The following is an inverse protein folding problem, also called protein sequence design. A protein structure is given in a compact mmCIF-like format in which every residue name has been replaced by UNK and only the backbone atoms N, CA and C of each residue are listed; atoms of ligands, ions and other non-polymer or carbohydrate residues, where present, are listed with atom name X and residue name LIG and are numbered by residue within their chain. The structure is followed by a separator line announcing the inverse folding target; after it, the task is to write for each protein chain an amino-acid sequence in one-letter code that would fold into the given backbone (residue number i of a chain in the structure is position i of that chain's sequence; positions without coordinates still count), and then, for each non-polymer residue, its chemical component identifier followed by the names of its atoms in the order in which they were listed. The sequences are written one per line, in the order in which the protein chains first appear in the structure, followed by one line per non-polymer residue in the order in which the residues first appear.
data_IF_231852196919
#
_entry.id   IF_231852196919
#
_cell.length_a   1.000
_cell.length_b   1.000
_cell.length_c   1.000
_cell.angle_alpha   90.00
_cell.angle_beta   90.00
_cell.angle_gamma   90.00
#
_symmetry.space_group_name_H-M   'P 1'
#
loop_
_entity.id
_entity.type
_entity.pdbx_description
1 polymer ?
#
# COMPACT_ATOMS: atom_id res chain seq x y z
N UNK A 1 -1.53 35.38 -48.47
CA UNK A 1 -1.30 34.66 -46.95
C UNK A 1 0.79 34.79 -46.52
N UNK A 2 0.72 35.95 -46.09
CA UNK A 2 2.51 36.13 -45.62
C UNK A 2 2.84 34.71 -45.59
N UNK A 3 4.48 34.15 -45.39
CA UNK A 3 5.09 33.21 -45.48
C UNK A 3 5.10 32.95 -43.58
N UNK A 4 5.12 34.74 -43.70
CA UNK A 4 5.32 35.19 -41.62
C UNK A 4 5.04 34.13 -40.78
N UNK A 5 3.52 34.46 -41.24
CA UNK A 5 2.10 33.84 -40.12
C UNK A 5 1.73 32.67 -40.67
N UNK A 6 2.29 31.89 -41.62
CA UNK A 6 2.17 30.92 -41.62
C UNK A 6 3.53 30.14 -40.45
N UNK A 7 5.09 30.85 -40.61
CA UNK A 7 5.62 30.32 -39.25
C UNK A 7 5.67 30.39 -38.12
N UNK A 8 4.77 31.13 -37.91
CA UNK A 8 4.27 31.42 -36.87
C UNK A 8 3.51 30.53 -35.82
N UNK A 9 2.22 29.85 -36.82
CA UNK A 9 1.01 29.39 -36.63
C UNK A 9 1.95 27.67 -36.77
N UNK A 10 2.99 27.40 -36.96
CA UNK A 10 3.69 26.19 -37.25
C UNK A 10 4.30 26.29 -35.79
N UNK A 11 5.22 27.18 -35.78
CA UNK A 11 5.78 27.61 -34.06
C UNK A 11 4.91 26.84 -33.26
N UNK A 12 3.88 27.87 -33.29
CA UNK A 12 2.79 27.72 -32.15
C UNK A 12 1.79 26.75 -32.16
N UNK A 13 2.14 25.57 -33.12
CA UNK A 13 1.11 24.13 -33.05
C UNK A 13 2.17 23.34 -32.61
N UNK A 14 3.19 23.38 -32.75
CA UNK A 14 4.42 22.51 -32.30
C UNK A 14 4.85 22.97 -30.66
N UNK A 15 4.77 24.23 -30.43
CA UNK A 15 4.58 24.15 -28.64
C UNK A 15 3.27 23.64 -28.06
N UNK A 16 2.42 23.88 -28.39
CA UNK A 16 1.08 23.07 -27.76
C UNK A 16 1.12 22.01 -27.68
N UNK A 17 1.80 21.05 -29.05
CA UNK A 17 1.73 19.60 -28.69
C UNK A 17 2.38 19.02 -28.13
N UNK A 18 3.84 20.08 -27.88
CA UNK A 18 5.20 19.41 -26.43
C UNK A 18 4.34 19.66 -25.19
N UNK A 19 3.76 21.36 -25.05
CA UNK A 19 2.59 21.23 -23.87
C UNK A 19 1.89 20.00 -23.59
N UNK A 20 0.89 19.32 -24.58
CA UNK A 20 -0.20 18.06 -24.33
C UNK A 20 0.94 17.21 -23.96
N UNK A 21 2.00 16.82 -24.79
CA UNK A 21 2.85 15.55 -24.63
C UNK A 21 3.38 15.70 -22.91
N UNK A 22 3.90 16.50 -22.66
CA UNK A 22 4.46 17.23 -21.24
C UNK A 22 3.05 16.54 -20.06
N UNK A 23 1.86 17.28 -20.13
CA UNK A 23 0.80 17.21 -19.35
C UNK A 23 0.52 15.78 -19.36
N UNK A 24 0.73 15.09 -20.68
CA UNK A 24 0.15 13.20 -20.37
C UNK A 24 1.26 12.36 -19.96
N UNK A 25 2.31 13.02 -19.68
CA UNK A 25 3.41 12.10 -18.89
C UNK A 25 3.47 12.18 -17.37
N UNK A 26 2.51 12.73 -17.03
CA UNK A 26 1.99 13.30 -15.31
C UNK A 26 0.98 12.30 -14.97
N UNK A 27 -0.06 11.66 -15.78
CA UNK A 27 -0.93 10.94 -15.10
C UNK A 27 -0.39 9.00 -15.37
N UNK A 28 0.99 8.34 -15.14
CA UNK A 28 0.95 7.19 -14.51
C UNK A 28 0.50 7.25 -12.72
N UNK A 29 -0.90 6.63 -13.08
CA UNK A 29 -1.09 5.62 -11.99
C UNK A 29 -0.52 4.44 -12.14
N UNK A 30 0.56 3.95 -11.79
CA UNK A 30 0.68 2.71 -11.73
C UNK A 30 -0.18 1.70 -10.80
N UNK A 31 -0.70 0.88 -11.38
CA UNK A 31 -1.79 0.09 -10.52
C UNK A 31 -0.65 -0.61 -9.73
N UNK A 32 -0.57 -0.88 -8.50
CA UNK A 32 0.33 -2.09 -7.66
C UNK A 32 -0.55 -3.19 -7.14
N UNK A 33 -0.08 -4.53 -7.44
CA UNK A 33 -0.12 -5.23 -6.90
C UNK A 33 0.38 -5.54 -5.52
N UNK A 34 -0.36 -5.28 -4.62
CA UNK A 34 0.11 -5.42 -3.71
C UNK A 34 -0.03 -6.79 -3.08
N UNK A 35 1.07 -7.24 -1.50
CA UNK A 35 0.99 -8.86 -0.86
C UNK A 35 0.52 -7.85 0.69
N UNK A 36 0.05 -9.39 1.25
CA UNK A 36 0.03 -9.47 2.60
C UNK A 36 1.12 -10.19 2.85
N UNK A 37 2.02 -9.70 3.73
CA UNK A 37 3.42 -10.16 4.49
C UNK A 37 3.52 -10.35 6.26
N UNK A 38 3.97 -11.22 6.47
CA UNK A 38 4.27 -11.36 8.27
C UNK A 38 5.53 -11.29 8.36
N UNK A 39 6.31 -11.63 9.19
CA UNK A 39 7.07 -11.97 9.71
C UNK A 39 7.74 -13.93 9.43
N UNK A 40 9.01 -13.85 9.07
CA UNK A 40 9.35 -15.01 8.79
C UNK A 40 8.85 -15.96 10.20
N UNK A 41 9.05 -15.57 11.46
CA UNK A 41 8.55 -16.19 12.79
C UNK A 41 7.14 -16.20 13.02
N UNK A 42 6.53 -15.79 12.02
CA UNK A 42 5.09 -16.14 12.21
C UNK A 42 4.21 -16.76 10.95
N UNK A 43 3.83 -18.04 11.69
CA UNK A 43 3.38 -19.43 11.35
C UNK A 43 1.77 -18.96 10.14
N UNK A 44 1.31 -17.99 10.56
CA UNK A 44 0.09 -17.79 9.74
C UNK A 44 0.28 -17.73 7.90
N UNK A 45 0.19 -18.80 6.88
CA UNK A 45 0.07 -19.23 6.10
C UNK A 45 -0.82 -18.39 5.44
N UNK A 46 -2.12 -18.17 5.94
CA UNK A 46 -3.56 -17.72 5.27
C UNK A 46 -4.26 -17.01 6.26
N UNK A 47 -5.25 -15.74 5.82
CA UNK A 47 -6.14 -15.32 6.56
C UNK A 47 -7.35 -14.88 5.47
N UNK A 48 -8.72 -14.57 5.78
CA UNK A 48 -9.75 -14.04 5.45
C UNK A 48 -9.51 -12.84 5.13
N UNK A 49 -10.07 -12.62 4.32
CA UNK A 49 -10.38 -10.91 3.74
C UNK A 49 -10.62 -10.47 5.12
N UNK A 50 -12.20 -10.84 5.97
CA UNK A 50 -13.10 -10.54 7.40
C UNK A 50 -11.39 -10.24 8.13
N UNK A 51 -10.86 -11.51 8.01
CA UNK A 51 -9.81 -11.16 9.35
C UNK A 51 -8.81 -10.47 9.05
N UNK A 52 -8.02 -10.51 7.63
CA UNK A 52 -7.36 -9.25 7.86
C UNK A 52 -7.95 -7.93 7.61
N UNK A 53 -9.30 -7.58 8.00
CA UNK A 53 -9.52 -6.49 7.81
C UNK A 53 -9.57 -6.23 9.58
N UNK A 54 -9.93 -6.81 10.15
CA UNK A 54 -9.97 -6.87 11.72
C UNK A 54 -8.58 -6.92 12.05
N UNK A 55 -7.81 -7.43 11.58
CA UNK A 55 -6.45 -7.11 12.05
C UNK A 55 -5.82 -5.44 11.88
N UNK A 56 -6.11 -4.70 10.35
CA UNK A 56 -5.60 -3.74 9.90
C UNK A 56 -6.90 -2.65 10.64
N UNK A 57 -7.75 -3.27 11.39
CA UNK A 57 -8.33 -2.21 11.75
C UNK A 57 -7.92 -2.27 13.46
N UNK A 58 -6.85 -2.85 13.57
CA UNK A 58 -6.42 -3.20 14.91
C UNK A 58 -7.81 -4.03 16.01
N UNK A 59 -8.77 -4.29 15.62
CA UNK A 59 -9.90 -4.93 16.26
C UNK A 59 -9.23 -6.28 16.81
N UNK A 60 -8.64 -6.96 16.61
CA UNK A 60 -7.73 -8.13 16.42
C UNK A 60 -6.15 -8.13 16.99
N UNK A 61 -5.85 -7.93 18.37
CA UNK A 61 -4.76 -7.46 18.66
C UNK A 61 -3.30 -8.28 18.89
N UNK A 62 -3.82 -9.57 18.56
CA UNK A 62 -3.12 -10.79 18.82
C UNK A 62 -2.95 -11.79 18.36
N UNK A 63 -2.01 -12.29 17.45
CA UNK A 63 -1.86 -13.52 16.85
C UNK A 63 -2.50 -14.76 18.09
N UNK A 64 -2.97 -15.68 17.60
CA UNK A 64 -3.40 -17.24 18.15
C UNK A 64 -1.97 -17.17 18.90
N UNK A 65 -0.43 -17.25 18.78
CA UNK A 65 0.45 -17.38 19.34
C UNK A 65 0.48 -16.67 20.84
N UNK A 66 -0.58 -15.77 20.72
CA UNK A 66 -0.48 -14.75 22.31
C UNK A 66 0.32 -13.17 21.64
N UNK A 67 1.37 -13.33 20.39
CA UNK A 67 1.98 -12.31 20.42
C UNK A 67 1.11 -11.09 19.86
N UNK A 68 1.69 -9.53 20.25
CA UNK A 68 1.09 -8.73 20.26
C UNK A 68 1.58 -8.50 18.21
N UNK A 69 0.06 -8.09 17.57
CA UNK A 69 0.11 -7.46 16.25
C UNK A 69 1.03 -6.06 16.06
N UNK A 70 1.71 -6.11 15.11
CA UNK A 70 2.36 -4.83 15.07
C UNK A 70 1.81 -4.79 13.41
N UNK A 71 1.29 -3.75 12.88
CA UNK A 71 0.43 -3.65 11.78
C UNK A 71 1.72 -2.38 11.10
N UNK A 72 2.64 -2.94 10.37
CA UNK A 72 3.22 -2.09 9.34
C UNK A 72 2.47 -1.12 8.11
N UNK A 73 2.28 -0.20 7.87
CA UNK A 73 1.92 0.63 6.59
C UNK A 73 2.53 1.74 6.27
N UNK A 74 2.22 1.82 4.68
CA UNK A 74 2.73 3.12 4.48
C UNK A 74 2.15 4.14 4.61
N UNK A 75 2.40 5.28 4.01
CA UNK A 75 1.79 6.59 4.79
C UNK A 75 -0.34 6.38 4.22
N UNK A 76 -1.09 6.24 5.03
CA UNK A 76 -2.54 6.75 4.53
C UNK A 76 -2.95 7.49 3.46
N UNK A 77 -2.05 8.87 3.78
CA UNK A 77 -2.42 9.48 2.19
C UNK A 77 -1.47 9.08 0.75
N UNK A 78 -0.61 7.92 0.76
CA UNK A 78 0.13 7.69 0.06
C UNK A 78 -1.45 7.14 -1.48
N UNK A 79 -1.43 7.56 -2.75
CA UNK A 79 -2.58 7.42 -3.24
C UNK A 79 -2.64 5.52 -3.48
N UNK A 80 -2.40 4.75 -3.72
CA UNK A 80 -2.48 2.87 -3.26
C UNK A 80 -2.78 3.12 -2.12
N UNK A 81 -2.36 3.45 -1.18
CA UNK A 81 -3.04 3.01 0.15
C UNK A 81 -4.07 3.76 0.19
N UNK A 82 -5.01 5.40 0.17
CA UNK A 82 -5.94 5.35 0.21
C UNK A 82 -7.16 4.68 -0.05
N UNK A 83 -6.61 3.78 -1.67
CA UNK A 83 -7.35 2.78 -2.14
C UNK A 83 -7.61 1.33 -1.49
N UNK A 84 -6.77 1.42 -1.06
CA UNK A 84 -6.38 0.11 0.26
C UNK A 84 -7.03 0.42 1.54
N UNK A 85 -7.40 1.15 2.08
CA UNK A 85 -8.01 1.74 3.02
C UNK A 85 -9.37 1.87 2.64
N UNK A 86 -9.49 2.24 1.91
CA UNK A 86 -11.39 3.09 1.50
C UNK A 86 -11.91 1.38 1.36
N UNK A 87 -11.02 0.04 0.26
CA UNK A 87 -12.02 -1.09 0.32
C UNK A 87 -11.85 -2.02 1.22
N UNK A 88 -10.57 -1.82 2.54
CA UNK A 88 -10.39 -3.02 3.25
C UNK A 88 -10.58 -2.12 4.51
N UNK A 89 -10.71 -1.26 4.77
CA UNK A 89 -10.76 -0.26 6.17
C UNK A 89 -12.02 0.45 6.07
N UNK A 90 -12.83 0.45 4.92
CA UNK A 90 -14.35 1.36 4.65
C UNK A 90 -14.18 3.05 5.48
N UNK A 91 -12.42 3.24 5.53
CA UNK A 91 -11.75 4.15 6.53
C UNK A 91 -11.47 5.58 5.25
N UNK A 92 -11.44 6.48 5.69
CA UNK A 92 -10.34 7.45 5.45
C UNK A 92 -9.58 7.71 5.71
N UNK A 93 -8.09 8.30 4.79
CA UNK A 93 -6.50 7.81 5.25
C UNK A 93 -6.95 9.28 7.03
N UNK A 94 -7.55 10.20 6.70
CA UNK A 94 -7.78 10.80 8.26
C UNK A 94 -8.25 10.29 9.31
N UNK A 95 -9.13 9.00 9.39
CA UNK A 95 -9.47 8.14 10.31
C UNK A 95 -8.90 7.51 10.40
N UNK A 96 -7.56 6.96 9.46
CA UNK A 96 -6.58 5.87 9.84
C UNK A 96 -5.73 6.47 10.66
N UNK A 97 -5.48 7.60 10.58
CA UNK A 97 -4.27 8.27 11.34
C UNK A 97 -4.91 8.74 12.59
N UNK A 98 -6.16 8.88 13.10
CA UNK A 98 -6.81 8.94 14.34
C UNK A 98 -6.66 7.47 14.77
N UNK A 99 -7.03 6.48 14.00
CA UNK A 99 -6.80 5.12 14.37
C UNK A 99 -5.39 4.82 14.93
N UNK A 100 -4.47 5.20 13.66
CA UNK A 100 -3.16 4.97 14.30
C UNK A 100 -2.48 5.82 15.66
N UNK A 101 -2.90 7.35 16.04
CA UNK A 101 -2.70 7.85 17.22
C UNK A 101 -3.13 7.36 18.57
N UNK A 102 -4.51 7.00 17.97
CA UNK A 102 -5.07 6.27 19.63
C UNK A 102 -4.51 4.86 19.81
N UNK A 103 -4.57 3.62 18.62
CA UNK A 103 -3.95 2.96 19.07
C UNK A 103 -2.59 2.39 19.20
N UNK A 104 -1.81 3.58 19.43
CA UNK A 104 -0.18 3.73 19.84
C UNK A 104 -0.22 4.51 21.34
N UNK A 105 -0.99 5.23 21.45
CA UNK A 105 -1.46 6.02 22.58
C UNK A 105 -1.06 4.76 23.79
N UNK A 106 0.09 5.60 24.77
CA UNK A 106 -0.16 4.77 26.15
C UNK A 106 0.36 2.67 25.95
N UNK A 107 1.18 2.86 25.14
CA UNK A 107 1.39 1.55 24.90
C UNK A 107 3.16 1.66 24.98
N UNK A 108 3.52 0.64 25.43
CA UNK A 108 5.22 0.51 25.53
C UNK A 108 5.64 0.04 24.20
N UNK A 109 5.13 -0.80 23.19
CA UNK A 109 5.25 -1.54 22.12
C UNK A 109 3.98 -0.58 21.09
N UNK A 110 4.01 0.20 19.65
CA UNK A 110 3.32 0.79 18.94
C UNK A 110 2.52 -0.80 17.93
N UNK A 111 1.26 -0.15 17.72
CA UNK A 111 0.33 -1.36 17.19
C UNK A 111 0.58 -0.97 15.68
N UNK A 112 0.85 0.37 15.56
CA UNK A 112 1.16 0.79 14.15
C UNK A 112 2.40 1.31 13.79
N UNK A 113 2.81 0.95 12.90
CA UNK A 113 4.27 1.88 12.16
C UNK A 113 4.55 2.42 10.59
N UNK A 114 4.36 3.21 11.25
CA UNK A 114 4.58 3.67 9.33
C UNK A 114 5.83 3.93 8.82
N UNK A 115 6.26 3.19 7.36
CA UNK A 115 7.19 2.80 6.73
C UNK A 115 7.40 4.21 5.20
N UNK A 116 8.05 4.67 5.03
CA UNK A 116 8.19 5.49 3.97
C UNK A 116 8.30 4.87 2.41
N UNK A 117 8.89 3.63 2.57
CA UNK A 117 9.19 2.60 1.18
C UNK A 117 8.98 1.02 1.84
N UNK A 118 8.63 0.61 0.51
CA UNK A 118 8.71 -1.35 0.40
C UNK A 118 9.75 -1.54 1.17
N UNK A 119 10.75 -1.26 1.22
CA UNK A 119 12.21 -1.60 1.77
C UNK A 119 12.27 -1.21 3.15
N UNK A 120 12.14 -0.22 3.35
CA UNK A 120 11.40 0.15 5.34
C UNK A 120 10.41 -0.93 5.59
N UNK A 121 9.28 -1.19 4.86
CA UNK A 121 8.32 -1.88 5.19
C UNK A 121 8.93 -3.32 5.59
N UNK A 122 9.65 -3.78 4.65
CA UNK A 122 10.12 -4.86 4.83
C UNK A 122 11.11 -5.51 6.15
N UNK A 123 11.73 -4.31 5.80
CA UNK A 123 12.80 -4.07 7.22
C UNK A 123 12.24 -4.46 8.70
N UNK A 124 11.21 -3.55 8.77
CA UNK A 124 10.33 -3.84 9.73
C UNK A 124 9.31 -4.44 10.50
N UNK A 125 8.83 -5.58 9.53
CA UNK A 125 8.38 -6.66 9.32
C UNK A 125 9.43 -7.66 9.86
N UNK A 126 10.40 -7.64 9.40
CA UNK A 126 11.46 -9.06 9.59
C UNK A 126 12.13 -8.59 10.82
N UNK A 127 12.30 -7.21 11.07
CA UNK A 127 12.75 -7.32 12.65
C UNK A 127 11.67 -7.58 14.05
N UNK A 128 10.19 -7.52 13.66
CA UNK A 128 9.07 -7.71 14.17
C UNK A 128 8.72 -9.28 14.25
N UNK A 129 8.46 -9.88 15.14
CA UNK A 129 8.13 -11.17 15.08
C UNK A 129 6.39 -11.29 14.66
N UNK A 130 5.86 -10.04 15.96
CA UNK A 130 4.41 -10.27 15.43
C UNK A 130 3.75 -9.16 14.40
N UNK A 131 4.77 -8.45 13.30
CA UNK A 131 4.43 -7.42 12.12
C UNK A 131 3.82 -8.56 11.23
N UNK A 132 2.68 -8.03 10.90
CA UNK A 132 1.75 -7.93 9.76
C UNK A 132 2.12 -6.67 8.71
N UNK A 133 1.87 -6.28 7.65
CA UNK A 133 1.95 -5.26 6.63
C UNK A 133 1.29 -5.56 5.15
N UNK A 134 1.74 -4.34 4.21
CA UNK A 134 1.35 -4.51 2.69
C UNK A 134 2.31 -3.98 2.06
N UNK A 135 3.23 -4.94 0.88
CA UNK A 135 4.04 -4.65 -0.22
C UNK A 135 3.72 -4.57 -1.10
N UNK A 136 4.22 -3.93 -2.05
CA UNK A 136 4.21 -4.12 -3.42
C UNK A 136 5.13 -5.54 -3.61
N UNK A 137 4.24 -6.06 -4.48
CA UNK A 137 4.53 -7.79 -5.01
C UNK A 137 5.96 -7.78 -5.39
N UNK A 138 6.56 -6.87 -6.07
CA UNK A 138 7.86 -6.84 -6.51
C UNK A 138 8.92 -6.62 -5.23
N UNK A 139 8.43 -5.81 -4.61
CA UNK A 139 9.50 -5.93 -3.80
C UNK A 139 9.70 -6.90 -2.64
N UNK A 140 8.85 -7.94 -2.72
CA UNK A 140 8.81 -9.15 -2.21
C UNK A 140 10.21 -9.69 -2.01
N UNK A 141 10.80 -10.02 -0.70
CA UNK A 141 12.34 -10.58 -0.42
C UNK A 141 12.27 -11.79 0.84
N UNK A 142 13.28 -12.64 0.33
CA UNK A 142 12.85 -13.66 1.58
C UNK A 142 12.80 -13.28 2.87
N UNK A 143 13.24 -12.56 3.39
CA UNK A 143 13.14 -11.87 4.84
C UNK A 143 11.86 -11.88 4.97
N UNK A 144 10.26 -12.39 4.54
CA UNK A 144 9.45 -11.73 5.30
C UNK A 144 8.62 -13.32 4.52
N UNK A 145 7.42 -13.90 5.18
CA UNK A 145 6.73 -14.92 4.72
C UNK A 145 5.40 -13.72 3.86
N UNK A 146 4.40 -14.41 2.91
CA UNK A 146 3.35 -13.85 2.13
C UNK A 146 2.37 -14.81 2.62
N UNK A 147 1.47 -14.39 3.13
CA UNK A 147 0.12 -14.81 3.42
C UNK A 147 -0.90 -14.57 2.42
N UNK A 148 -1.68 -15.73 2.43
CA UNK A 148 -2.86 -15.79 1.17
C UNK A 148 -3.78 -15.34 1.75
N UNK A 149 -4.66 -14.71 0.91
CA UNK A 149 -5.74 -14.01 1.19
C UNK A 149 -7.02 -14.59 0.76
N UNK A 150 -8.11 -14.93 1.27
CA UNK A 150 -9.29 -16.23 0.78
C UNK A 150 -8.50 -17.04 -0.19
N UNK A 151 -6.97 -18.01 0.48
CA UNK A 151 -7.05 -18.92 -0.35
C UNK A 151 -5.79 -18.35 -1.76
N UNK A 152 -5.89 -17.42 -1.53
CA UNK A 152 -4.76 -16.61 -3.35
C UNK A 152 -3.79 -16.12 -2.89
N UNK A 153 -2.96 -16.45 -3.52
CA UNK A 153 -1.81 -15.51 -3.85
C UNK A 153 -1.67 -14.52 -4.60
N UNK A 154 -0.96 -13.50 -4.04
CA UNK A 154 -0.68 -12.06 -5.25
C UNK A 154 -0.23 -13.09 -6.57
N UNK A 155 -0.81 -11.85 -7.34
CA UNK A 155 -1.01 -12.57 -8.81
C UNK A 155 -2.01 -13.33 -9.51
N UNK A 156 -2.67 -13.82 -8.20
CA UNK A 156 -3.73 -15.50 -8.89
C UNK A 156 -4.74 -14.35 -9.02
N UNK A 157 -5.85 -14.88 -10.03
CA UNK A 157 -6.98 -14.38 -10.14
C UNK A 157 -7.43 -14.34 -9.04
N UNK A 158 -8.08 -13.19 -8.97
CA UNK A 158 -9.16 -13.11 -7.78
C UNK A 158 -8.81 -12.75 -6.25
N UNK A 159 -7.55 -11.95 -6.31
CA UNK A 159 -6.54 -11.79 -4.81
C UNK A 159 -7.48 -10.17 -5.29
N UNK A 160 -7.59 -10.09 -3.57
CA UNK A 160 -8.07 -8.83 -3.76
C UNK A 160 -7.35 -7.61 -3.66
N UNK A 161 -5.86 -7.57 -3.46
CA UNK A 161 -4.91 -6.53 -3.56
C UNK A 161 -4.79 -6.52 -4.88
N UNK A 162 -5.27 -6.95 -5.94
CA UNK A 162 -4.58 -7.19 -7.44
C UNK A 162 -4.93 -5.28 -8.20
N UNK A 163 -3.95 -4.82 -8.66
CA UNK A 163 -4.36 -3.93 -9.34
C UNK A 163 -4.99 -2.47 -8.22
N UNK A 164 -4.29 -2.44 -7.26
CA UNK A 164 -4.84 -1.42 -6.92
C UNK A 164 -4.16 -0.06 -6.91
N UNK A 165 -5.60 1.06 -7.15
CA UNK A 165 -5.04 2.53 -8.20
C UNK A 165 -5.02 3.51 -7.01
#
# INVERSE_FOLDING_TARGET
MDNTVRAFMHRLRHFALLAIFALASSLYVAAKDLAVVVNKANDTKALTTADLAKVLKNVTKKWPNGQDIIIVMKDPNAPAMRVVLQKLFGMTAEQVKSLVSSANQGRPNPAFVIADSDDVALKMIASNAGAVGMVDVYAINSSVNVVKVDGKMPLEPGYLLHGVW
#
